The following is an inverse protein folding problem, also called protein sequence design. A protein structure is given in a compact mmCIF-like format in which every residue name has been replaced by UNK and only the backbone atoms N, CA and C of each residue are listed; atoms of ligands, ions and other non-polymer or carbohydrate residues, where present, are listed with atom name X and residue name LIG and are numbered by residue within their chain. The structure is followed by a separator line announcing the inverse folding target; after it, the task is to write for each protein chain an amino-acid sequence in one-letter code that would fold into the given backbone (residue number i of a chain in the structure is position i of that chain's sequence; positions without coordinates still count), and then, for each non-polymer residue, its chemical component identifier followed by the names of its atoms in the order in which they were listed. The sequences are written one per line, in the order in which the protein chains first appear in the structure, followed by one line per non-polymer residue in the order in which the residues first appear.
data_IF_754014991890
#
_entry.id   IF_754014991890
#
_cell.length_a   1.000
_cell.length_b   1.000
_cell.length_c   1.000
_cell.angle_alpha   90.00
_cell.angle_beta   90.00
_cell.angle_gamma   90.00
#
_symmetry.space_group_name_H-M   'P 1'
#
loop_
_entity.id
_entity.type
_entity.pdbx_description
1 polymer ?
#
# COMPACT_ATOMS: atom_id res chain seq x y z
N UNK A 1 67.20 24.08 -12.29
CA UNK A 1 66.27 25.13 -12.99
C UNK A 1 65.42 25.51 -12.65
N UNK A 2 64.91 26.55 -12.61
CA UNK A 2 63.75 27.57 -12.44
C UNK A 2 63.21 28.63 -13.44
N UNK A 3 61.82 28.81 -14.21
CA UNK A 3 61.01 29.13 -12.71
C UNK A 3 59.58 28.96 -13.95
N UNK A 4 58.47 28.55 -13.30
CA UNK A 4 56.96 29.12 -12.72
C UNK A 4 56.91 30.59 -13.55
N UNK A 5 56.03 30.88 -13.55
CA UNK A 5 53.84 30.59 -13.62
C UNK A 5 53.31 31.03 -14.14
N UNK A 6 51.94 29.84 -14.00
CA UNK A 6 50.54 30.15 -15.39
C UNK A 6 49.67 29.73 -14.44
N UNK A 7 49.62 30.74 -13.75
CA UNK A 7 48.34 30.68 -12.92
C UNK A 7 47.12 31.19 -13.69
N UNK A 8 46.15 30.58 -13.33
CA UNK A 8 44.50 31.26 -13.66
C UNK A 8 43.81 30.52 -12.90
N UNK A 9 43.24 31.25 -11.90
CA UNK A 9 42.42 30.58 -10.85
C UNK A 9 40.50 30.79 -11.77
N UNK A 10 40.13 29.46 -11.39
CA UNK A 10 39.02 29.88 -10.54
C UNK A 10 38.75 28.78 -9.20
N UNK A 11 38.49 29.25 -8.39
CA UNK A 11 38.08 28.36 -7.55
C UNK A 11 37.21 28.10 -7.49
N UNK A 12 36.46 26.64 -7.71
CA UNK A 12 34.94 25.99 -7.74
C UNK A 12 34.83 25.31 -6.16
N UNK A 13 34.74 26.39 -5.23
CA UNK A 13 34.79 25.20 -3.96
C UNK A 13 33.25 24.97 -3.89
N UNK A 14 33.35 23.54 -3.40
CA UNK A 14 32.27 23.07 -2.64
C UNK A 14 30.76 22.65 -3.73
N UNK A 15 30.38 21.42 -3.91
CA UNK A 15 31.47 20.06 -3.32
C UNK A 15 30.34 18.56 -3.75
N UNK A 16 30.11 18.71 -5.50
CA UNK A 16 30.09 17.43 -6.05
C UNK A 16 30.95 16.53 -6.30
N UNK A 17 31.04 15.50 -4.78
CA UNK A 17 31.91 14.63 -4.58
C UNK A 17 31.94 13.34 -5.57
N UNK A 18 32.40 12.92 -6.61
CA UNK A 18 31.95 11.98 -6.75
C UNK A 18 32.03 10.87 -6.04
N UNK A 19 31.20 9.93 -6.33
CA UNK A 19 30.94 8.32 -5.56
C UNK A 19 31.76 7.06 -6.27
N UNK A 20 32.67 6.55 -5.47
CA UNK A 20 33.12 5.56 -6.02
C UNK A 20 31.89 4.14 -5.58
N UNK A 21 31.74 3.62 -6.66
CA UNK A 21 30.21 2.62 -6.81
C UNK A 21 30.81 1.42 -7.05
N UNK A 22 30.39 -0.05 -6.33
CA UNK A 22 30.75 -0.87 -6.39
C UNK A 22 29.35 -1.17 -6.57
N UNK A 23 29.44 -2.49 -7.28
CA UNK A 23 27.92 -3.76 -7.34
C UNK A 23 28.34 -5.01 -7.14
N UNK A 24 27.61 -5.33 -6.21
CA UNK A 24 27.60 -6.90 -6.00
C UNK A 24 26.56 -7.42 -6.92
N UNK A 25 26.22 -8.94 -6.36
CA UNK A 25 24.93 -9.52 -7.10
C UNK A 25 23.88 -9.03 -6.80
N UNK A 26 23.41 -8.59 -5.14
CA UNK A 26 22.35 -8.31 -4.81
C UNK A 26 22.38 -6.57 -4.36
N UNK A 27 23.26 -6.13 -4.41
CA UNK A 27 23.78 -5.07 -3.19
C UNK A 27 24.28 -4.04 -4.58
N UNK A 28 23.81 -2.67 -4.18
CA UNK A 28 24.90 -1.17 -4.28
C UNK A 28 25.81 -1.02 -3.30
N UNK A 29 27.16 -0.85 -3.58
CA UNK A 29 28.24 -0.60 -2.28
C UNK A 29 28.95 1.12 -2.93
N UNK A 30 28.47 1.92 -2.02
CA UNK A 30 29.45 3.14 -2.18
C UNK A 30 29.91 3.78 -1.51
N UNK A 31 30.84 4.97 -1.66
CA UNK A 31 31.64 5.43 -0.78
C UNK A 31 31.15 7.41 -1.52
N UNK A 32 31.65 8.35 -0.45
CA UNK A 32 31.94 9.41 -1.10
C UNK A 32 33.72 9.87 -1.26
N UNK A 33 34.17 10.41 -2.09
CA UNK A 33 35.43 10.54 -2.11
C UNK A 33 35.36 11.77 -1.08
N UNK A 34 34.64 12.41 -0.20
CA UNK A 34 35.16 13.35 0.89
C UNK A 34 35.21 12.65 2.28
N UNK A 35 34.76 11.45 2.42
CA UNK A 35 34.93 10.25 3.16
C UNK A 35 36.05 9.46 3.57
N UNK A 36 37.75 9.64 2.65
CA UNK A 36 38.54 9.10 2.81
C UNK A 36 39.18 9.57 4.23
N UNK A 37 38.76 8.70 5.28
CA UNK A 37 39.79 8.93 5.97
C UNK A 37 39.90 7.04 6.55
N UNK A 38 40.85 7.11 7.30
CA UNK A 38 41.20 5.06 7.85
C UNK A 38 40.02 4.80 8.42
N UNK A 39 39.21 3.80 7.95
CA UNK A 39 38.50 2.77 8.79
C UNK A 39 37.24 2.76 8.44
N UNK A 40 36.21 3.68 7.71
CA UNK A 40 34.89 3.53 8.38
C UNK A 40 34.00 3.99 7.34
N UNK A 41 32.84 2.59 7.22
CA UNK A 41 31.74 3.06 6.42
C UNK A 41 31.41 2.57 5.08
N UNK A 42 31.44 1.86 4.38
CA UNK A 42 30.78 1.44 3.00
C UNK A 42 29.32 1.75 3.11
N UNK A 43 28.68 2.28 2.55
CA UNK A 43 27.64 2.28 2.63
C UNK A 43 26.31 1.65 1.35
N UNK A 44 25.43 0.87 1.76
CA UNK A 44 25.09 -0.61 1.48
C UNK A 44 23.77 0.00 0.89
N UNK A 45 23.10 -0.84 -0.37
CA UNK A 45 21.99 -0.99 -0.33
C UNK A 45 21.47 -2.03 -1.34
N UNK A 46 20.59 -2.94 -1.01
CA UNK A 46 19.99 -3.78 -1.62
C UNK A 46 18.86 -3.78 -2.57
N UNK A 47 19.26 -4.22 -3.77
CA UNK A 47 18.45 -4.10 -5.06
C UNK A 47 17.01 -4.31 -4.91
N UNK A 48 16.23 -4.61 -3.46
CA UNK A 48 15.40 -5.05 -3.31
C UNK A 48 14.46 -3.40 -2.94
N UNK A 49 15.29 -2.60 -2.61
CA UNK A 49 15.31 -1.63 -1.33
C UNK A 49 14.83 -0.30 -2.23
N UNK A 50 15.79 -0.40 -3.55
CA UNK A 50 15.75 0.38 -4.98
C UNK A 50 14.48 1.13 -5.45
N UNK A 51 13.83 2.18 -4.65
CA UNK A 51 12.71 2.33 -5.83
C UNK A 51 13.05 2.61 -6.85
N UNK A 52 13.89 3.20 -7.80
CA UNK A 52 14.37 3.21 -9.00
C UNK A 52 15.72 4.58 -9.34
N UNK A 53 16.03 4.50 -11.43
CA UNK A 53 16.91 5.07 -11.30
C UNK A 53 16.72 5.99 -12.24
N UNK A 54 16.87 7.03 -12.24
CA UNK A 54 16.71 8.46 -13.71
C UNK A 54 17.54 8.95 -13.75
N UNK A 55 17.80 9.60 -14.76
CA UNK A 55 19.01 10.36 -15.65
C UNK A 55 19.12 11.81 -14.80
N UNK A 56 19.83 12.32 -14.51
CA UNK A 56 19.87 13.83 -13.96
C UNK A 56 18.89 14.58 -14.95
N UNK A 57 18.81 14.54 -16.36
CA UNK A 57 18.06 15.55 -17.35
C UNK A 57 16.59 15.47 -16.74
N UNK A 58 16.25 13.53 -16.40
CA UNK A 58 14.69 13.89 -16.42
C UNK A 58 14.41 14.27 -14.99
N UNK A 59 15.26 14.67 -13.86
CA UNK A 59 14.89 15.09 -12.44
C UNK A 59 13.88 16.07 -12.86
N UNK A 60 13.89 17.43 -14.10
CA UNK A 60 13.09 18.14 -14.13
C UNK A 60 11.65 17.98 -13.38
N UNK A 61 11.13 16.81 -14.70
CA UNK A 61 9.74 16.05 -15.06
C UNK A 61 9.52 15.35 -13.04
N UNK A 62 10.62 14.97 -12.26
CA UNK A 62 10.78 14.70 -10.92
C UNK A 62 10.30 15.81 -9.85
N UNK A 63 10.75 16.68 -10.10
CA UNK A 63 11.24 17.68 -9.17
C UNK A 63 10.50 17.65 -7.96
N UNK A 64 9.07 17.52 -7.69
CA UNK A 64 8.02 17.56 -6.40
C UNK A 64 8.36 16.53 -5.67
N UNK A 65 9.25 15.08 -6.06
CA UNK A 65 9.92 14.28 -5.09
C UNK A 65 10.84 14.33 -4.10
N UNK A 66 11.88 15.51 -5.23
CA UNK A 66 12.52 16.01 -4.31
C UNK A 66 12.44 17.17 -2.92
N UNK A 67 11.18 17.32 -2.75
CA UNK A 67 10.86 18.17 -1.86
C UNK A 67 10.43 17.12 -0.69
N UNK A 68 9.85 15.98 -0.82
CA UNK A 68 10.48 14.96 -0.07
C UNK A 68 11.71 14.48 0.29
N UNK A 69 12.57 15.03 -0.15
CA UNK A 69 13.65 14.20 0.45
C UNK A 69 14.73 15.54 0.63
N UNK A 70 14.55 16.06 1.77
CA UNK A 70 14.86 17.39 1.89
C UNK A 70 16.17 18.00 1.54
N UNK A 71 16.53 18.93 0.94
CA UNK A 71 17.30 20.34 0.15
C UNK A 71 18.36 19.53 -0.91
N UNK A 72 17.38 19.27 -2.06
CA UNK A 72 18.82 19.40 -2.99
C UNK A 72 19.30 20.92 -3.38
N UNK A 73 20.32 21.23 -3.31
CA UNK A 73 21.76 21.95 -3.14
C UNK A 73 21.33 23.24 -4.47
N UNK A 74 20.55 24.05 -4.57
CA UNK A 74 20.34 25.20 -5.71
C UNK A 74 21.68 25.43 -6.65
N UNK A 75 21.06 25.12 -7.91
CA UNK A 75 21.70 25.32 -8.94
C UNK A 75 23.25 25.91 -8.88
N UNK A 76 24.20 25.14 -9.70
CA UNK A 76 24.97 25.47 -10.51
C UNK A 76 26.12 24.30 -11.30
N UNK A 77 25.86 23.65 -12.42
CA UNK A 77 26.54 23.00 -13.44
C UNK A 77 25.59 23.06 -14.51
N UNK A 78 26.06 23.52 -15.66
CA UNK A 78 24.99 23.58 -17.19
C UNK A 78 26.06 22.14 -17.78
N UNK A 79 26.52 21.50 -17.16
CA UNK A 79 27.33 20.31 -17.89
C UNK A 79 27.86 18.74 -16.94
N UNK A 80 26.77 18.81 -15.62
CA UNK A 80 26.77 17.25 -15.46
C UNK A 80 26.37 16.16 -15.36
N UNK A 81 26.36 15.07 -16.38
CA UNK A 81 25.74 13.54 -16.43
C UNK A 81 25.93 12.99 -15.30
N UNK A 82 25.27 12.01 -15.27
CA UNK A 82 25.00 11.57 -13.84
C UNK A 82 23.11 10.49 -13.87
N UNK A 83 22.82 10.21 -12.72
CA UNK A 83 21.64 9.63 -12.67
C UNK A 83 21.55 9.65 -11.13
N UNK A 84 20.36 9.61 -10.62
CA UNK A 84 19.79 9.70 -9.12
C UNK A 84 19.49 8.07 -8.57
N UNK A 85 19.47 7.52 -7.63
CA UNK A 85 19.39 6.65 -7.40
C UNK A 85 17.55 6.72 -6.43
N UNK A 86 16.79 5.96 -6.44
CA UNK A 86 16.24 6.16 -5.14
C UNK A 86 15.39 4.86 -4.87
N UNK A 87 15.52 5.11 -3.14
CA UNK A 87 15.40 3.87 -2.47
C UNK A 87 14.47 4.10 -1.02
N UNK A 88 14.18 3.15 -0.50
CA UNK A 88 13.27 2.74 0.53
C UNK A 88 14.79 2.58 1.68
N UNK A 89 14.38 3.33 3.01
CA UNK A 89 15.06 3.04 4.40
C UNK A 89 14.07 3.14 5.36
N UNK A 90 14.08 2.06 6.65
CA UNK A 90 12.98 2.60 7.37
C UNK A 90 13.04 4.01 8.34
N UNK A 91 12.50 4.35 8.24
CA UNK A 91 12.09 5.86 9.75
C UNK A 91 11.47 5.27 10.80
N UNK A 92 11.31 5.85 11.74
CA UNK A 92 10.90 5.48 13.11
C UNK A 92 9.62 5.26 12.92
N UNK A 93 9.02 4.53 13.93
CA UNK A 93 7.63 3.60 14.01
C UNK A 93 6.94 3.28 12.71
N UNK A 94 7.49 2.13 12.32
CA UNK A 94 6.56 1.24 11.10
C UNK A 94 6.41 2.05 10.20
N UNK A 95 7.24 3.12 9.61
CA UNK A 95 7.17 3.96 8.55
C UNK A 95 8.51 3.57 7.57
N UNK A 96 8.29 3.88 6.50
CA UNK A 96 9.18 3.93 5.02
C UNK A 96 9.34 5.41 4.80
N UNK A 97 10.46 5.51 4.35
CA UNK A 97 10.84 7.18 3.98
C UNK A 97 12.30 6.71 2.94
N UNK A 98 11.49 7.43 1.90
CA UNK A 98 12.54 7.80 0.69
C UNK A 98 13.90 8.13 0.77
N UNK A 99 14.69 7.53 -0.01
CA UNK A 99 16.76 8.39 -0.10
C UNK A 99 16.72 8.34 -1.57
N UNK A 100 17.29 9.30 -2.05
CA UNK A 100 17.98 9.75 -3.13
C UNK A 100 18.92 9.62 -3.30
N UNK A 101 20.27 9.07 -4.12
CA UNK A 101 21.69 9.53 -4.03
C UNK A 101 21.57 9.31 -4.92
N UNK A 102 22.74 10.57 -5.88
CA UNK A 102 23.12 11.10 -7.44
C UNK A 102 24.40 10.70 -7.11
N UNK A 103 24.63 10.42 -8.47
CA UNK A 103 25.77 9.49 -9.00
C UNK A 103 26.20 10.58 -10.23
N UNK A 104 27.61 11.11 -10.70
CA UNK A 104 28.05 11.48 -11.35
C UNK A 104 28.81 10.52 -12.81
N UNK A 105 28.56 10.42 -13.86
CA UNK A 105 28.93 10.25 -14.87
C UNK A 105 30.11 11.22 -15.35
N UNK A 106 30.95 10.82 -16.82
CA UNK A 106 32.01 11.29 -17.65
C UNK A 106 30.71 11.76 -19.05
N UNK A 107 29.95 10.64 -19.15
CA UNK A 107 29.29 10.75 -20.43
C UNK A 107 28.04 10.29 -19.98
N UNK A 108 26.97 10.49 -21.04
CA UNK A 108 25.35 10.39 -20.84
C UNK A 108 25.13 8.82 -21.50
N UNK A 109 26.10 8.31 -22.11
CA UNK A 109 26.01 6.77 -22.68
C UNK A 109 26.31 5.98 -21.21
N UNK A 110 27.24 6.18 -20.44
CA UNK A 110 27.09 5.80 -19.61
C UNK A 110 26.57 5.93 -18.52
N UNK A 111 25.35 7.14 -18.58
CA UNK A 111 24.09 7.14 -17.48
C UNK A 111 22.97 6.38 -18.25
N UNK A 112 22.76 5.95 -18.89
CA UNK A 112 22.06 4.86 -20.09
C UNK A 112 22.77 3.62 -19.49
N UNK A 113 23.56 3.28 -19.81
CA UNK A 113 24.20 2.29 -19.45
C UNK A 113 23.73 1.50 -17.59
N UNK A 114 24.17 2.53 -16.65
CA UNK A 114 23.81 2.75 -15.72
C UNK A 114 21.94 2.04 -15.14
N UNK A 115 21.62 3.19 -15.87
CA UNK A 115 20.54 3.46 -15.41
C UNK A 115 19.45 1.97 -15.63
N UNK A 116 20.08 1.29 -17.57
CA UNK A 116 19.46 -0.05 -17.39
C UNK A 116 20.26 -1.17 -16.70
N UNK A 117 21.40 -1.04 -16.54
CA UNK A 117 21.81 -2.38 -15.49
C UNK A 117 21.14 -2.56 -14.10
N UNK A 118 20.97 -1.04 -13.74
CA UNK A 118 20.41 -1.26 -12.50
C UNK A 118 18.98 -1.50 -12.10
N UNK A 119 18.23 -1.20 -12.87
CA UNK A 119 16.71 -1.56 -13.46
C UNK A 119 16.48 -2.77 -13.81
N UNK A 120 17.50 -3.33 -14.27
CA UNK A 120 17.53 -4.53 -14.49
C UNK A 120 17.76 -5.40 -13.74
N UNK A 121 18.89 -5.20 -12.52
CA UNK A 121 19.09 -5.89 -11.24
C UNK A 121 18.28 -5.79 -10.17
N UNK A 122 17.80 -4.76 -10.15
CA UNK A 122 16.50 -4.82 -9.81
C UNK A 122 15.12 -5.48 -9.41
N UNK A 123 14.70 -5.74 -10.80
CA UNK A 123 13.57 -6.83 -11.42
C UNK A 123 14.48 -8.53 -11.26
N UNK A 124 15.65 -8.85 -11.47
CA UNK A 124 16.24 -9.86 -11.28
C UNK A 124 16.55 -9.94 -9.56
N UNK A 125 16.41 -9.33 -8.60
CA UNK A 125 16.78 -9.42 -7.50
C UNK A 125 15.55 -9.80 -6.50
N UNK A 126 14.50 -9.19 -7.10
CA UNK A 126 13.30 -8.72 -6.84
C UNK A 126 12.33 -9.34 -7.87
N UNK A 127 11.89 -10.74 -8.24
CA UNK A 127 10.75 -11.59 -9.17
C UNK A 127 9.57 -10.46 -8.74
N UNK A 128 9.54 -10.46 -7.68
CA UNK A 128 7.69 -10.36 -6.56
C UNK A 128 7.55 -8.86 -7.07
N UNK A 129 8.48 -8.06 -7.46
CA UNK A 129 7.92 -6.38 -8.00
C UNK A 129 6.85 -6.59 -8.91
N UNK A 130 5.30 -6.13 -8.84
CA UNK A 130 5.32 -5.95 -10.00
C UNK A 130 5.87 -4.68 -10.99
N UNK A 131 4.95 -4.88 -12.08
CA UNK A 131 5.47 -3.87 -13.52
C UNK A 131 4.06 -3.21 -14.19
N UNK A 132 2.83 -3.90 -14.01
CA UNK A 132 1.85 -3.66 -14.54
C UNK A 132 0.35 -3.70 -13.80
N UNK A 133 0.20 -2.36 -13.08
CA UNK A 133 -0.96 -2.36 -12.19
C UNK A 133 -2.33 -1.87 -12.35
N UNK A 134 -3.56 -2.47 -12.06
CA UNK A 134 -4.81 -2.00 -12.25
C UNK A 134 -5.30 -0.94 -11.11
N UNK A 135 -5.12 0.18 -11.18
CA UNK A 135 -5.52 1.46 -10.12
C UNK A 135 -6.87 1.79 -10.06
N UNK A 136 -7.62 1.43 -9.08
CA UNK A 136 -9.19 1.80 -8.89
C UNK A 136 -9.02 3.36 -8.19
N UNK A 137 -10.14 4.09 -7.68
CA UNK A 137 -9.78 5.15 -7.18
C UNK A 137 -11.03 5.71 -6.64
N UNK A 138 -11.66 5.74 -5.76
CA UNK A 138 -12.82 6.30 -5.22
C UNK A 138 -12.50 7.71 -5.06
N UNK A 139 -13.20 8.17 -5.62
CA UNK A 139 -13.07 9.93 -5.65
C UNK A 139 -14.01 10.12 -4.37
N UNK A 140 -14.76 9.78 -4.02
CA UNK A 140 -15.50 10.10 -2.56
C UNK A 140 -14.67 10.41 -1.31
N UNK A 141 -13.97 9.05 -1.52
CA UNK A 141 -13.12 8.83 -0.39
C UNK A 141 -12.27 9.97 0.07
N UNK A 142 -12.45 9.63 2.13
CA UNK A 142 -11.24 10.50 2.15
C UNK A 142 -11.42 11.89 2.30
N UNK A 143 -12.78 12.61 2.61
CA UNK A 143 -13.21 13.93 2.16
C UNK A 143 -12.86 14.41 0.77
N UNK A 144 -13.15 13.52 0.10
CA UNK A 144 -12.71 13.59 -1.41
C UNK A 144 -11.13 13.87 -1.93
N UNK A 145 -10.66 13.25 -0.98
CA UNK A 145 -8.82 13.73 -1.29
C UNK A 145 -8.29 12.23 -1.96
N UNK A 146 -8.87 11.22 -2.05
CA UNK A 146 -8.39 10.08 -2.46
C UNK A 146 -7.57 10.18 -3.96
N UNK A 147 -8.35 10.98 -4.80
CA UNK A 147 -7.62 11.24 -6.34
C UNK A 147 -6.54 12.05 -6.32
N UNK A 148 -6.13 13.32 -5.40
CA UNK A 148 -5.50 13.69 -4.83
C UNK A 148 -4.08 13.00 -4.23
N UNK A 149 -4.37 12.59 -3.20
CA UNK A 149 -3.49 11.66 -2.79
C UNK A 149 -2.98 10.54 -4.03
N UNK A 150 -3.54 9.99 -4.85
CA UNK A 150 -2.74 8.74 -6.00
C UNK A 150 -1.92 9.89 -6.54
N UNK A 151 -2.32 11.12 -6.99
CA UNK A 151 -2.22 11.63 -8.30
C UNK A 151 -0.67 12.51 -7.85
N UNK A 152 -1.02 12.65 -6.37
CA UNK A 152 0.41 13.64 -5.65
C UNK A 152 1.53 12.87 -4.22
N UNK A 153 1.17 11.87 -4.53
CA UNK A 153 2.06 10.48 -3.74
C UNK A 153 2.46 9.59 -3.88
N UNK A 154 1.23 8.73 -4.60
CA UNK A 154 1.16 7.02 -5.53
C UNK A 154 1.83 6.98 -6.79
N UNK A 155 0.78 7.65 -7.71
CA UNK A 155 1.04 7.51 -9.48
C UNK A 155 2.33 7.93 -9.62
N UNK A 156 3.12 8.86 -8.81
CA UNK A 156 4.83 9.40 -9.39
C UNK A 156 5.49 8.36 -8.66
N UNK A 157 5.18 7.54 -7.08
CA UNK A 157 6.23 6.66 -6.84
C UNK A 157 5.95 5.38 -7.71
N UNK A 158 4.93 4.81 -8.36
CA UNK A 158 4.81 4.26 -9.32
C UNK A 158 6.05 4.14 -10.42
N UNK A 159 5.53 5.72 -11.36
CA UNK A 159 6.43 5.97 -12.24
C UNK A 159 7.84 5.80 -11.83
N UNK A 160 8.12 6.50 -11.00
CA UNK A 160 10.03 6.24 -10.59
C UNK A 160 9.78 4.74 -10.68
N UNK A 161 9.01 4.26 -10.17
CA UNK A 161 9.19 2.36 -10.22
C UNK A 161 9.54 1.92 -10.77
N UNK A 162 9.24 2.42 -12.37
CA UNK A 162 8.97 1.50 -13.67
C UNK A 162 8.04 1.24 -13.65
N UNK A 163 6.89 1.04 -12.83
CA UNK A 163 5.27 0.56 -12.91
C UNK A 163 4.39 1.20 -13.69
N UNK A 164 4.03 0.70 -14.86
CA UNK A 164 2.81 1.22 -15.61
C UNK A 164 1.86 0.99 -14.83
N UNK A 165 0.84 2.10 -14.65
CA UNK A 165 -0.38 2.19 -13.93
C UNK A 165 -1.70 2.30 -14.88
N UNK A 166 -2.95 1.55 -15.13
CA UNK A 166 -4.24 1.60 -15.41
C UNK A 166 -4.82 2.13 -14.84
N UNK A 167 -5.42 3.56 -14.58
CA UNK A 167 -6.19 4.32 -13.55
C UNK A 167 -7.82 4.33 -13.98
N UNK A 168 -8.97 3.97 -13.15
CA UNK A 168 -9.98 3.84 -13.38
C UNK A 168 -10.25 4.20 -11.79
N UNK A 169 -10.97 5.73 -11.63
CA UNK A 169 -12.41 6.42 -11.35
C UNK A 169 -14.02 5.63 -11.02
N UNK A 170 -13.83 5.54 -9.91
CA UNK A 170 -14.94 4.82 -10.08
C UNK A 170 -16.59 5.84 -9.76
N UNK A 171 -17.23 5.75 -10.46
CA UNK A 171 -18.64 6.93 -10.09
C UNK A 171 -19.58 6.16 -9.70
N UNK A 172 -20.15 5.29 -9.24
CA UNK A 172 -21.38 4.16 -8.30
C UNK A 172 -20.26 3.05 -7.70
N UNK A 173 -21.47 2.89 -6.57
CA UNK A 173 -21.41 2.36 -5.79
C UNK A 173 -20.91 0.54 -6.49
N UNK A 174 -20.18 -0.41 -6.31
CA UNK A 174 -19.93 -1.82 -6.80
C UNK A 174 -19.35 -1.68 -8.18
N UNK A 175 -18.82 -0.73 -9.03
CA UNK A 175 -18.45 -0.32 -10.48
C UNK A 175 -16.72 -1.02 -10.17
N UNK A 176 -16.18 -1.23 -9.06
CA UNK A 176 -14.99 -1.58 -9.34
C UNK A 176 -15.26 -3.19 -9.13
N UNK A 177 -16.51 -3.55 -8.45
CA UNK A 177 -16.79 -4.86 -8.30
C UNK A 177 -16.90 -5.56 -9.63
N UNK A 178 -17.94 -5.21 -10.43
CA UNK A 178 -18.69 -5.40 -11.59
C UNK A 178 -17.68 -5.26 -12.92
N UNK A 179 -16.50 -4.15 -12.55
CA UNK A 179 -15.05 -4.22 -13.79
C UNK A 179 -14.92 -5.54 -13.52
N UNK A 180 -14.22 -5.86 -12.42
CA UNK A 180 -12.87 -7.12 -12.06
C UNK A 180 -13.95 -7.79 -12.60
N UNK A 181 -15.15 -8.43 -12.11
CA UNK A 181 -16.08 -9.65 -12.93
C UNK A 181 -16.18 -9.91 -14.11
N UNK A 182 -16.34 -8.55 -14.98
CA UNK A 182 -16.38 -8.49 -16.58
C UNK A 182 -15.12 -8.73 -17.08
N UNK A 183 -13.78 -8.15 -16.88
CA UNK A 183 -12.39 -7.42 -17.50
C UNK A 183 -11.63 -9.14 -17.14
N UNK A 184 -10.76 -9.49 -18.23
CA UNK A 184 -9.58 -9.96 -17.77
C UNK A 184 -8.58 -9.28 -17.11
N UNK A 185 -8.07 -10.07 -15.90
CA UNK A 185 -6.90 -9.34 -15.24
C UNK A 185 -5.50 -9.92 -15.63
N UNK A 186 -5.34 -10.67 -16.96
CA UNK A 186 -4.36 -11.40 -16.97
C UNK A 186 -2.98 -10.40 -17.49
N UNK A 187 -3.42 -9.16 -17.66
CA UNK A 187 -1.83 -8.34 -17.97
C UNK A 187 -1.90 -7.96 -17.34
N UNK A 188 -1.83 -7.66 -15.70
CA UNK A 188 -1.94 -6.95 -14.42
C UNK A 188 -1.12 -7.69 -13.47
N UNK A 189 0.44 -7.31 -12.80
CA UNK A 189 0.57 -7.66 -11.38
C UNK A 189 -0.31 -8.05 -9.93
N UNK A 190 -0.86 -6.73 -10.29
CA UNK A 190 -1.68 -6.81 -9.30
C UNK A 190 -2.88 -5.33 -9.39
N UNK A 191 -3.93 -5.45 -8.59
CA UNK A 191 -5.48 -4.93 -8.63
C UNK A 191 -5.12 -3.74 -7.02
N UNK A 192 -4.74 -2.21 -7.59
CA UNK A 192 -4.35 -1.21 -6.48
C UNK A 192 -5.76 -0.53 -6.18
N UNK A 193 -6.43 -0.69 -4.45
CA UNK A 193 -7.49 0.19 -4.31
C UNK A 193 -7.30 1.72 -3.55
N UNK A 194 -7.42 3.17 -4.15
CA UNK A 194 -7.48 3.91 -3.49
C UNK A 194 -8.44 4.49 -3.04
N UNK A 195 -8.86 4.19 -1.64
CA UNK A 195 -10.04 4.64 -0.53
C UNK A 195 -9.90 3.94 0.84
N UNK A 196 -11.41 4.31 1.34
CA UNK A 196 -11.64 3.43 2.65
C UNK A 196 -11.36 1.85 2.38
N UNK A 197 -12.14 2.03 3.89
CA UNK A 197 -12.18 0.06 3.94
C UNK A 197 -13.63 -0.41 3.31
N UNK A 198 -14.52 -0.30 2.97
CA UNK A 198 -15.57 -0.14 1.94
C UNK A 198 -15.31 -0.34 0.56
N UNK A 199 -14.74 0.48 0.33
CA UNK A 199 -14.38 0.42 -1.05
C UNK A 199 -13.15 -0.74 -1.10
N UNK A 200 -12.42 -1.10 0.06
CA UNK A 200 -11.70 -2.41 -0.20
C UNK A 200 -12.38 -3.54 -0.14
N UNK A 201 -13.00 -3.39 0.40
CA UNK A 201 -14.47 -4.66 0.72
C UNK A 201 -14.85 -4.53 -0.65
N UNK A 202 -15.30 -3.66 -1.22
CA UNK A 202 -15.77 -3.72 -2.85
C UNK A 202 -15.56 -4.57 -3.87
N UNK A 203 -13.59 -4.47 -3.61
CA UNK A 203 -12.58 -4.82 -4.38
C UNK A 203 -12.63 -6.03 -4.11
N UNK A 204 -12.43 -6.92 -2.99
CA UNK A 204 -11.99 -8.05 -2.64
C UNK A 204 -13.23 -8.94 -3.11
N UNK A 205 -14.56 -8.48 -3.18
CA UNK A 205 -15.75 -9.23 -2.96
C UNK A 205 -15.75 -8.87 -5.06
N UNK A 206 -15.20 -8.19 -5.90
CA UNK A 206 -14.98 -8.44 -7.43
C UNK A 206 -13.93 -9.22 -7.94
N UNK A 207 -13.01 -9.44 -6.71
CA UNK A 207 -11.98 -10.40 -7.15
C UNK A 207 -12.19 -11.78 -6.71
N UNK A 208 -12.88 -11.92 -5.64
CA UNK A 208 -13.49 -13.73 -5.71
C UNK A 208 -14.19 -14.09 -6.36
N UNK A 209 -15.29 -13.25 -6.79
CA UNK A 209 -16.45 -13.24 -8.17
C UNK A 209 -15.87 -13.15 -9.29
N UNK A 210 -14.46 -12.44 -9.23
CA UNK A 210 -13.41 -12.67 -10.99
C UNK A 210 -13.24 -14.59 -10.43
N UNK A 211 -12.28 -14.69 -9.76
CA UNK A 211 -11.98 -16.24 -9.91
C UNK A 211 -13.46 -17.17 -10.03
N UNK A 212 -14.28 -17.15 -9.14
CA UNK A 212 -15.25 -17.72 -9.32
C UNK A 212 -16.42 -18.05 -10.87
N UNK A 213 -16.31 -16.76 -11.69
CA UNK A 213 -16.27 -17.00 -12.87
C UNK A 213 -15.61 -17.10 -13.88
N UNK A 214 -14.48 -16.99 -13.75
CA UNK A 214 -13.15 -17.95 -14.48
C UNK A 214 -13.02 -19.34 -14.70
N UNK A 215 -13.43 -19.87 -13.24
CA UNK A 215 -13.42 -21.32 -12.83
C UNK A 215 -15.12 -21.75 -13.13
N UNK A 216 -16.19 -21.24 -13.88
CA UNK A 216 -17.38 -21.49 -14.09
C UNK A 216 -18.42 -21.65 -12.73
N UNK A 217 -17.77 -21.35 -11.40
CA UNK A 217 -18.46 -21.45 -10.33
C UNK A 217 -19.31 -20.69 -10.36
N UNK A 218 -20.87 -21.20 -9.46
CA UNK A 218 -21.84 -20.58 -9.39
C UNK A 218 -21.74 -18.93 -8.83
N UNK A 219 -21.90 -18.10 -9.13
CA UNK A 219 -22.39 -16.79 -8.70
C UNK A 219 -23.13 -15.91 -7.82
N UNK A 220 -23.24 -15.07 -6.98
CA UNK A 220 -24.27 -14.33 -6.32
C UNK A 220 -25.23 -15.56 -5.91
N UNK A 221 -27.01 -15.77 -5.89
CA UNK A 221 -27.42 -15.98 -5.13
C UNK A 221 -27.13 -17.83 -5.44
N UNK A 222 -26.36 -18.20 -7.03
CA UNK A 222 -26.07 -19.43 -7.05
C UNK A 222 -25.03 -20.45 -6.34
N UNK A 223 -24.12 -19.22 -5.78
CA UNK A 223 -23.35 -19.16 -4.52
C UNK A 223 -23.74 -19.85 -3.01
N UNK A 224 -23.24 -21.15 -2.80
CA UNK A 224 -24.43 -21.72 -1.95
C UNK A 224 -23.02 -22.07 -0.86
N UNK A 225 -23.49 -22.27 0.41
CA UNK A 225 -22.75 -22.77 1.50
C UNK A 225 -22.02 -23.61 1.62
N UNK A 226 -20.94 -23.78 2.02
CA UNK A 226 -20.02 -25.18 2.09
C UNK A 226 -19.44 -25.60 0.46
N UNK A 227 -19.93 -24.82 -0.59
CA UNK A 227 -18.92 -24.58 -1.77
C UNK A 227 -16.98 -24.54 -1.86
N UNK A 228 -16.31 -25.04 -2.53
CA UNK A 228 -15.01 -24.82 -2.48
C UNK A 228 -15.03 -23.12 -2.98
N UNK A 229 -14.00 -22.43 -2.10
CA UNK A 229 -13.43 -21.03 -2.66
C UNK A 229 -12.24 -21.08 -2.79
N UNK A 230 -11.84 -20.20 -3.69
CA UNK A 230 -10.67 -20.12 -4.53
C UNK A 230 -9.79 -18.27 -4.24
N UNK A 231 -8.36 -18.94 -4.13
CA UNK A 231 -7.75 -17.85 -4.00
C UNK A 231 -7.85 -16.89 -5.40
N UNK A 232 -7.53 -15.59 -4.96
CA UNK A 232 -6.92 -15.00 -5.88
C UNK A 232 -5.80 -15.17 -6.64
N UNK A 233 -5.66 -15.33 -7.74
CA UNK A 233 -4.30 -14.99 -8.32
C UNK A 233 -3.58 -14.33 -8.57
N UNK A 234 -4.11 -12.97 -8.52
CA UNK A 234 -3.73 -11.75 -8.79
C UNK A 234 -4.06 -10.67 -7.29
N UNK A 235 -3.15 -10.07 -6.87
CA UNK A 235 -2.54 -9.25 -5.54
C UNK A 235 -3.27 -8.84 -5.64
N UNK A 236 -4.09 -7.98 -4.34
CA UNK A 236 -4.70 -6.36 -3.65
C UNK A 236 -3.96 -5.72 -3.07
N UNK A 237 -3.50 -4.71 -3.26
CA UNK A 237 -3.10 -3.32 -3.00
C UNK A 237 -3.80 -2.37 -2.49
N UNK A 238 -3.87 -1.94 -0.90
CA UNK A 238 -4.22 -1.13 -0.98
C UNK A 238 -3.41 0.02 -0.59
N UNK A 239 -3.97 1.84 -0.76
CA UNK A 239 -3.68 2.81 0.17
C UNK A 239 -4.92 3.21 0.46
N UNK A 240 -4.52 3.83 2.03
CA UNK A 240 -5.17 4.26 2.76
C UNK A 240 -5.40 5.92 2.27
N UNK A 241 -6.77 5.65 2.11
CA UNK A 241 -7.49 6.75 1.92
C UNK A 241 -9.08 7.71 2.12
N UNK A 242 -9.42 6.73 3.50
CA UNK A 242 -10.63 7.11 3.97
C UNK A 242 -10.88 7.82 5.13
N UNK A 243 -11.69 7.15 5.98
CA UNK A 243 -12.18 7.92 7.43
C UNK A 243 -11.20 6.93 8.49
N UNK A 244 -11.03 5.93 8.62
CA UNK A 244 -10.70 5.10 9.44
C UNK A 244 -9.87 4.19 9.06
N UNK A 245 -9.85 3.59 7.95
CA UNK A 245 -8.57 2.42 7.27
C UNK A 245 -7.78 1.40 8.30
N UNK A 246 -9.16 0.88 8.80
CA UNK A 246 -7.96 -0.69 9.74
C UNK A 246 -7.68 -1.33 9.04
N UNK A 247 -8.42 -1.60 7.74
CA UNK A 247 -7.95 -2.77 6.88
C UNK A 247 -6.55 -2.67 6.76
N UNK A 248 -6.49 -1.39 6.13
CA UNK A 248 -5.14 -0.74 5.87
C UNK A 248 -3.85 -0.69 6.65
N UNK A 249 -4.50 -0.38 8.22
CA UNK A 249 -3.67 -0.13 8.97
C UNK A 249 -3.15 -1.75 9.30
N UNK A 250 -3.47 -2.55 9.41
CA UNK A 250 -3.53 -3.95 10.01
C UNK A 250 -2.93 -5.23 8.68
N UNK A 251 -3.07 -4.56 7.53
CA UNK A 251 -1.81 -4.48 6.73
C UNK A 251 -0.72 -4.55 6.17
N UNK A 252 -0.27 -2.78 6.63
CA UNK A 252 0.87 -2.40 6.18
C UNK A 252 1.45 -1.94 7.65
N UNK A 253 0.47 -1.87 9.11
CA UNK A 253 1.25 -1.59 10.09
C UNK A 253 0.89 -0.05 10.34
N UNK A 254 0.18 0.92 9.25
CA UNK A 254 0.48 2.02 9.16
C UNK A 254 -0.43 2.62 8.09
N UNK A 255 -0.70 3.49 8.53
CA UNK A 255 -1.89 4.31 7.51
C UNK A 255 -1.14 5.47 6.93
N UNK A 256 0.29 5.37 6.64
CA UNK A 256 0.82 6.09 5.77
C UNK A 256 0.94 5.71 4.40
N UNK A 257 0.32 6.86 4.01
CA UNK A 257 0.44 6.40 1.75
C UNK A 257 1.60 6.52 1.21
N UNK A 258 2.66 6.92 1.63
CA UNK A 258 4.13 6.53 1.38
C UNK A 258 4.19 5.08 1.49
N UNK A 259 4.03 4.83 3.11
CA UNK A 259 4.81 3.42 3.15
C UNK A 259 3.66 2.41 2.30
N UNK A 260 2.74 2.60 2.50
CA UNK A 260 1.61 1.78 1.54
C UNK A 260 1.78 1.63 -0.43
N UNK A 261 2.49 2.43 -1.08
CA UNK A 261 2.62 2.88 -1.77
C UNK A 261 3.98 1.79 -1.72
N UNK A 262 5.18 2.06 -0.91
CA UNK A 262 6.42 1.49 -1.05
C UNK A 262 6.47 -0.23 -0.91
N UNK A 263 5.27 -0.23 -0.03
CA UNK A 263 5.13 -1.89 0.16
C UNK A 263 4.84 -2.43 -1.56
N UNK A 264 3.75 -1.80 -1.90
CA UNK A 264 3.31 -2.06 -2.96
C UNK A 264 4.41 -2.32 -4.42
N UNK A 265 5.27 -1.30 -4.31
CA UNK A 265 6.34 -1.36 -5.18
C UNK A 265 7.65 -2.87 -4.78
N UNK A 266 7.73 -2.78 -3.52
CA UNK A 266 8.99 -4.18 -3.37
C UNK A 266 8.05 -4.97 -3.36
N UNK A 267 6.86 -5.22 -3.92
CA UNK A 267 6.43 -6.66 -4.25
C UNK A 267 5.70 -7.08 -2.57
N UNK A 268 5.51 -7.04 -1.67
CA UNK A 268 5.55 -7.62 -0.20
C UNK A 268 4.22 -8.07 -0.44
N UNK A 269 3.74 -9.23 0.22
CA UNK A 269 2.47 -9.72 0.51
C UNK A 269 2.36 -10.02 1.19
N UNK A 270 0.65 -10.67 1.80
CA UNK A 270 0.37 -11.16 3.20
C UNK A 270 -0.80 -11.58 2.58
N UNK A 271 -1.14 -12.52 3.44
CA UNK A 271 -2.91 -13.46 3.27
C UNK A 271 -3.67 -12.61 4.06
N UNK A 272 -4.86 -12.68 4.01
CA UNK A 272 -5.63 -12.23 4.74
C UNK A 272 -7.26 -13.11 4.33
N UNK A 273 -8.15 -13.22 5.56
CA UNK A 273 -8.92 -14.15 5.53
C UNK A 273 -10.39 -13.73 5.06
N UNK A 274 -10.98 -14.00 4.81
CA UNK A 274 -12.15 -13.54 4.15
C UNK A 274 -13.75 -14.56 4.27
N UNK A 275 -14.76 -13.98 5.04
CA UNK A 275 -15.85 -14.98 5.55
C UNK A 275 -16.83 -14.98 4.15
N UNK A 276 -17.32 -15.73 3.56
CA UNK A 276 -18.43 -15.65 2.56
C UNK A 276 -19.72 -15.79 4.06
N UNK A 277 -20.94 -14.50 3.28
CA UNK A 277 -21.96 -14.74 4.70
C UNK A 277 -23.15 -14.85 3.39
N UNK A 278 -23.99 -15.90 4.06
CA UNK A 278 -25.44 -16.53 3.13
C UNK A 278 -26.49 -16.30 4.48
N UNK A 279 -27.71 -16.18 3.40
CA UNK A 279 -28.89 -16.17 4.26
C UNK A 279 -29.64 -17.53 5.04
N UNK A 280 -30.03 -17.41 5.83
CA UNK A 280 -29.92 -18.95 6.71
C UNK A 280 -31.08 -19.80 6.18
N UNK A 281 -32.22 -19.10 5.21
CA UNK A 281 -33.27 -19.30 5.29
C UNK A 281 -33.79 -20.24 3.75
N UNK A 282 -32.84 -19.49 2.57
CA UNK A 282 -32.30 -20.40 1.26
C UNK A 282 -31.07 -20.39 0.76
N UNK A 283 -30.15 -20.50 2.08
CA UNK A 283 -28.73 -20.46 1.78
C UNK A 283 -28.16 -19.11 0.48
N UNK A 284 -29.04 -17.79 0.01
CA UNK A 284 -28.60 -17.39 -1.18
C UNK A 284 -27.06 -16.47 -0.36
N UNK A 285 -26.16 -16.73 -0.89
CA UNK A 285 -25.04 -15.62 -0.76
C UNK A 285 -25.83 -14.32 -0.91
N UNK A 286 -24.87 -13.40 0.16
CA UNK A 286 -25.20 -12.15 0.71
C UNK A 286 -23.83 -11.40 0.29
N UNK A 287 -22.77 -11.55 0.58
CA UNK A 287 -21.75 -11.24 -0.05
C UNK A 287 -20.02 -11.76 0.98
N UNK A 288 -18.58 -11.66 0.65
CA UNK A 288 -18.15 -11.44 1.44
C UNK A 288 -17.70 -10.16 2.35
N UNK A 289 -16.91 -10.64 3.54
CA UNK A 289 -17.05 -9.66 4.93
C UNK A 289 -14.87 -9.72 4.95
N UNK A 290 -14.81 -9.10 5.14
CA UNK A 290 -12.58 -8.94 5.21
C UNK A 290 -12.89 -8.45 6.77
N UNK A 291 -13.34 -7.51 7.60
CA UNK A 291 -13.06 -7.35 8.37
C UNK A 291 -13.98 -7.44 9.71
N UNK A 292 -15.06 -7.49 9.23
CA UNK A 292 -16.03 -7.62 10.35
C UNK A 292 -17.44 -7.40 10.06
N UNK A 293 -18.03 -8.07 10.88
CA UNK A 293 -19.98 -8.57 10.37
C UNK A 293 -20.10 -8.40 11.75
N UNK A 294 -21.73 -7.26 11.76
CA UNK A 294 -22.15 -6.82 12.94
C UNK A 294 -23.55 -7.07 13.62
N UNK A 295 -23.65 -7.67 14.66
CA UNK A 295 -25.03 -7.37 14.79
C UNK A 295 -25.30 -6.57 15.60
N UNK A 296 -26.75 -5.99 15.94
CA UNK A 296 -27.61 -5.41 17.39
C UNK A 296 -26.66 -3.76 17.26
N UNK A 297 -26.47 -2.97 18.44
CA UNK A 297 -25.47 -2.66 18.93
C UNK A 297 -24.55 -1.86 17.90
N UNK A 298 -23.21 -2.52 17.67
CA UNK A 298 -22.93 -1.87 16.73
C UNK A 298 -23.00 -1.65 14.97
N UNK A 299 -24.43 -2.45 14.79
CA UNK A 299 -24.58 -2.01 13.21
C UNK A 299 -25.90 -1.04 13.34
N UNK A 300 -26.24 -0.99 14.66
CA UNK A 300 -27.17 0.78 14.65
C UNK A 300 -26.22 1.48 14.85
N UNK A 301 -24.99 1.46 15.00
CA UNK A 301 -24.04 2.80 15.59
C UNK A 301 -23.40 3.06 14.16
N UNK A 302 -23.00 2.07 13.20
CA UNK A 302 -22.52 1.82 12.08
C UNK A 302 -23.49 2.74 11.20
N UNK A 303 -24.89 2.19 11.07
CA UNK A 303 -26.05 2.60 10.09
C UNK A 303 -26.22 4.35 10.52
N UNK A 304 -26.15 4.83 11.50
CA UNK A 304 -26.19 5.78 12.00
C UNK A 304 -25.20 6.81 11.75
N UNK A 305 -23.87 6.28 11.97
CA UNK A 305 -22.49 7.15 11.11
C UNK A 305 -22.27 7.05 9.66
N UNK A 306 -22.76 6.28 8.95
CA UNK A 306 -22.82 6.41 7.61
C UNK A 306 -24.04 7.44 6.86
N UNK A 307 -25.27 7.52 7.59
CA UNK A 307 -26.43 8.82 7.38
C UNK A 307 -25.70 9.84 7.60
N UNK A 308 -24.53 9.96 8.24
CA UNK A 308 -24.10 11.51 9.14
C UNK A 308 -22.79 11.54 8.44
N UNK A 309 -21.98 11.30 7.48
CA UNK A 309 -20.87 10.91 6.56
C UNK A 309 -20.38 12.82 7.08
N UNK A 310 -21.42 13.58 6.69
CA UNK A 310 -20.84 15.22 6.39
C UNK A 310 -20.69 15.77 7.47
N UNK A 311 -20.41 15.12 8.80
CA UNK A 311 -20.13 15.36 10.32
C UNK A 311 -18.65 15.29 10.12
N UNK A 312 -17.64 14.50 9.16
CA UNK A 312 -16.47 14.35 9.15
C UNK A 312 -16.50 13.01 10.27
N UNK A 313 -15.14 13.59 10.90
CA UNK A 313 -15.20 12.44 12.23
C UNK A 313 -15.86 12.29 13.48
N UNK A 314 -16.73 13.95 13.37
CA UNK A 314 -17.69 14.04 14.84
C UNK A 314 -18.74 13.08 14.82
N UNK A 315 -19.07 12.57 13.63
CA UNK A 315 -20.27 11.37 13.80
C UNK A 315 -20.12 10.34 14.48
N UNK A 316 -18.51 9.94 14.94
CA UNK A 316 -18.60 8.23 15.74
C UNK A 316 -18.90 9.13 16.99
N UNK A 317 -18.40 10.08 17.66
CA UNK A 317 -19.12 10.18 19.12
C UNK A 317 -20.44 10.48 19.04
N UNK A 318 -21.05 11.25 18.53
CA UNK A 318 -22.44 11.49 17.82
C UNK A 318 -23.58 10.69 18.45
N UNK A 319 -22.92 9.74 16.87
CA UNK A 319 -24.20 8.00 16.78
C UNK A 319 -23.71 6.95 18.08
N UNK A 320 -22.11 7.01 18.62
CA UNK A 320 -21.66 6.16 19.71
C UNK A 320 -22.79 6.53 20.95
N UNK A 321 -22.71 8.17 21.26
CA UNK A 321 -23.45 8.79 22.26
C UNK A 321 -25.10 8.60 21.90
N UNK A 322 -25.43 8.83 20.51
CA UNK A 322 -26.92 8.78 20.60
C UNK A 322 -27.56 7.18 20.45
N UNK A 323 -26.98 6.15 20.16
CA UNK A 323 -27.02 4.52 19.80
C UNK A 323 -27.19 4.12 21.60
N UNK A 324 -26.34 4.60 22.43
CA UNK A 324 -26.20 4.78 23.94
C UNK A 324 -27.66 5.32 24.45
N UNK A 325 -27.55 6.27 24.29
CA UNK A 325 -29.26 6.30 24.73
C UNK A 325 -30.32 6.00 24.36
N UNK A 326 -30.44 4.98 22.81
CA UNK A 326 -31.51 4.39 22.91
C UNK A 326 -31.78 2.92 23.43
N UNK A 327 -30.75 2.54 23.83
CA UNK A 327 -30.83 1.37 25.01
C UNK A 327 -30.86 0.28 24.52
N UNK A 328 -31.24 -0.34 23.30
CA UNK A 328 -31.79 -0.84 22.42
C UNK A 328 -31.30 -2.66 22.77
N UNK A 329 -32.31 -3.53 23.39
CA UNK A 329 -31.54 -4.74 23.63
C UNK A 329 -31.85 -5.84 21.79
N UNK A 330 -31.19 -6.46 21.86
CA UNK A 330 -31.52 -7.48 20.50
C UNK A 330 -30.91 -8.81 21.38
N UNK A 331 -32.25 -9.48 20.48
CA UNK A 331 -31.97 -11.22 20.56
C UNK A 331 -31.52 -11.69 19.77
N UNK A 332 -30.85 -12.47 19.88
CA UNK A 332 -30.03 -13.58 18.63
C UNK A 332 -28.90 -14.81 19.08
N UNK A 333 -29.11 -15.77 18.50
CA UNK A 333 -28.53 -17.14 18.99
C UNK A 333 -27.52 -17.17 18.14
N UNK A 334 -26.15 -17.85 19.09
CA UNK A 334 -25.03 -18.04 18.01
C UNK A 334 -24.98 -19.54 17.98
N UNK A 335 -24.63 -20.41 16.87
CA UNK A 335 -24.50 -21.63 17.14
C UNK A 335 -22.48 -21.54 16.42
N UNK A 336 -21.71 -22.37 16.56
CA UNK A 336 -20.55 -22.62 16.20
C UNK A 336 -19.67 -23.79 16.56
N UNK A 337 -18.75 -24.33 15.26
CA UNK A 337 -18.52 -25.08 15.36
C UNK A 337 -16.48 -25.12 15.53
N UNK A 338 -16.10 -25.31 16.73
CA UNK A 338 -14.93 -25.73 16.88
C UNK A 338 -13.82 -26.67 16.38
N UNK A 339 -13.08 -26.04 15.51
CA UNK A 339 -12.42 -26.53 14.67
C UNK A 339 -11.04 -26.40 15.25
N UNK A 340 -10.57 -27.79 15.38
CA UNK A 340 -9.11 -27.88 16.33
C UNK A 340 -7.83 -28.13 14.96
N UNK A 341 -7.66 -27.14 14.42
CA UNK A 341 -6.76 -26.79 13.28
C UNK A 341 -5.04 -27.28 14.14
N UNK A 342 -4.43 -28.07 13.93
CA UNK A 342 -2.88 -28.40 14.32
C UNK A 342 -1.84 -27.74 14.02
N UNK A 343 -2.02 -27.17 12.90
CA UNK A 343 -1.25 -25.95 12.23
C UNK A 343 -1.81 -24.43 13.43
N UNK A 344 -0.22 -23.69 13.75
CA UNK A 344 -0.79 -22.49 14.97
C UNK A 344 -1.17 -20.94 14.26
N UNK A 345 -2.42 -21.01 13.43
CA UNK A 345 -3.21 -19.95 12.70
C UNK A 345 -4.06 -19.89 13.71
N UNK A 346 -3.91 -18.45 14.89
CA UNK A 346 -4.45 -18.18 15.32
C UNK A 346 -5.76 -17.37 14.91
N UNK A 347 -7.07 -18.20 14.35
CA UNK A 347 -8.13 -17.80 14.06
C UNK A 347 -8.89 -17.16 15.46
N UNK A 348 -8.82 -15.85 15.68
CA UNK A 348 -9.00 -15.75 16.88
C UNK A 348 -10.81 -14.93 16.54
N UNK A 349 -11.48 -15.76 16.53
CA UNK A 349 -12.87 -15.10 16.65
C UNK A 349 -13.21 -14.93 18.13
N UNK A 350 -12.91 -13.24 18.16
CA UNK A 350 -13.04 -12.77 19.30
C UNK A 350 -14.40 -11.95 19.81
N UNK A 351 -15.25 -12.82 20.16
CA UNK A 351 -16.52 -12.18 20.79
C UNK A 351 -15.98 -11.46 22.17
N UNK A 352 -16.60 -9.77 21.93
CA UNK A 352 -16.93 -9.02 22.88
C UNK A 352 -17.80 -9.11 23.38
N UNK A 353 -18.16 -9.45 24.83
CA UNK A 353 -19.55 -9.24 25.79
C UNK A 353 -18.71 -7.78 26.21
N UNK A 354 -19.66 -7.14 25.94
CA UNK A 354 -19.00 -5.71 27.20
C UNK A 354 -20.28 -6.12 27.72
N UNK A 355 -20.00 -6.44 29.00
CA UNK A 355 -20.82 -6.67 30.41
C UNK A 355 -20.68 -5.37 31.06
N UNK A 356 -21.96 -4.24 31.38
CA UNK A 356 -21.80 -3.30 31.54
C UNK A 356 -22.31 -2.78 33.31
N UNK A 357 -21.79 -3.09 33.79
CA UNK A 357 -22.01 -3.40 35.53
C UNK A 357 -23.14 -2.49 36.08
N UNK A 358 -23.37 -1.50 35.52
CA UNK A 358 -24.73 -0.14 35.88
C UNK A 358 -25.64 -0.53 35.21
N UNK A 359 -25.85 -1.62 34.42
CA UNK A 359 -26.90 -2.26 33.50
C UNK A 359 -27.23 -3.89 33.50
N UNK A 360 -28.20 -4.40 33.57
CA UNK A 360 -27.98 -6.24 34.07
C UNK A 360 -28.65 -6.82 32.29
N UNK A 361 -27.46 -6.18 31.58
CA UNK A 361 -27.81 -6.68 30.37
C UNK A 361 -26.58 -6.48 29.50
N UNK A 362 -26.17 -8.44 28.89
CA UNK A 362 -25.16 -8.49 27.78
C UNK A 362 -25.09 -7.39 26.57
N UNK A 363 -24.25 -6.81 26.27
CA UNK A 363 -24.24 -6.33 24.58
C UNK A 363 -23.29 -7.54 23.96
N UNK A 364 -23.61 -7.96 23.23
CA UNK A 364 -22.84 -9.34 22.30
C UNK A 364 -23.00 -8.30 21.76
N UNK A 365 -21.23 -7.39 20.65
CA UNK A 365 -20.78 -6.81 19.75
C UNK A 365 -20.16 -8.42 19.36
N UNK A 366 -20.82 -8.84 17.92
CA UNK A 366 -20.01 -9.51 17.60
C UNK A 366 -18.77 -8.98 16.82
N UNK A 367 -17.48 -8.63 17.36
CA UNK A 367 -16.72 -7.47 17.46
C UNK A 367 -15.41 -8.56 16.84
N UNK A 368 -15.33 -8.18 15.19
CA UNK A 368 -14.36 -8.16 14.35
C UNK A 368 -13.12 -9.96 14.09
N UNK A 369 -13.07 -10.21 12.63
CA UNK A 369 -11.81 -11.34 13.12
C UNK A 369 -10.84 -10.25 13.05
N UNK A 370 -9.86 -10.22 13.97
CA UNK A 370 -9.06 -9.92 14.10
C UNK A 370 -7.87 -10.45 13.16
N UNK A 371 -7.51 -10.05 11.96
CA UNK A 371 -6.34 -10.12 11.02
C UNK A 371 -5.01 -9.93 12.55
N UNK A 372 -4.55 -10.72 13.07
CA UNK A 372 -3.55 -11.11 13.51
C UNK A 372 -2.66 -11.97 12.77
N UNK A 373 -2.17 -10.90 11.80
CA UNK A 373 -0.85 -11.52 10.97
C UNK A 373 0.23 -10.84 11.90
N UNK A 374 0.57 -12.00 13.07
CA UNK A 374 1.79 -11.97 13.68
C UNK A 374 3.10 -11.39 12.71
N UNK A 375 3.87 -10.44 12.48
CA UNK A 375 4.92 -9.81 11.80
C UNK A 375 5.40 -10.72 12.32
N UNK A 376 6.10 -11.68 11.73
CA UNK A 376 7.64 -12.81 11.90
C UNK A 376 8.55 -11.63 10.92
#
# INVERSE_FOLDING_TARGET
MSVNVGSLHRLRDSSLFPCIVGVTKNEILWRSLSELGVGTVIKQISFKNIIGTTSLSDINGVRWLTDLSGSFQKKEASTSCGFTIWSITPTKKYSWGVRCSTFYCVRDQQVSDWVGFLNSSVLKTNPSRPRNLLVFINPLSGAKKAQQIYTHQVAPLFYLANIQTKVIATTSRDHATDYLIENSLDSYDGVICVGGDGFLAEAVQGLLLHERRKFSLPLFSGHKPGEIELKPTIRLGVIPAGSTDSASYSVHGTNDVVTAALHIISGDDISLDVVAVHADDDGTFIRYVLTMLGYGFHSDLLRNDDKRRWMGSQRYNYSGFKTLLQHASYHGEISFYRVRIQTTYHLTVLFVIVDVPFVNQIFITILTIHCLSIIH
#
